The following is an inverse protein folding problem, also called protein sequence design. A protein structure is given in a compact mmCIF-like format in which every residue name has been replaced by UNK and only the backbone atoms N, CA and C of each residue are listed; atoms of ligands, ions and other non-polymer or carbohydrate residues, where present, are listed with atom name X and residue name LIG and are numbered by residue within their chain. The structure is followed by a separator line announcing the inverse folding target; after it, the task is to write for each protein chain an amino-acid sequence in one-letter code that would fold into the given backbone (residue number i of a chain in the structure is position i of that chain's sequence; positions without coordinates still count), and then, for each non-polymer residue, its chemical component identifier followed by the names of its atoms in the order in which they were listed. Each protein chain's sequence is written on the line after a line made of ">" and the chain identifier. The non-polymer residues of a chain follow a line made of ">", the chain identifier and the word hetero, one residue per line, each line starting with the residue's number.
data_IF_424609027283
#
_entry.id   IF_424609027283
#
_cell.length_a   1.000
_cell.length_b   1.000
_cell.length_c   1.000
_cell.angle_alpha   90.00
_cell.angle_beta   90.00
_cell.angle_gamma   90.00
#
_symmetry.space_group_name_H-M   'P 1'
#
loop_
_entity.id
_entity.type
_entity.pdbx_description
1 polymer ?
#
# COMPACT_ATOMS: atom_id res chain seq x y z
N UNK A 1 90.75 -41.77 -31.99
CA UNK A 1 90.84 -40.24 -32.07
C UNK A 1 89.65 -39.62 -31.58
N UNK A 2 89.37 -38.38 -30.71
CA UNK A 2 89.38 -37.68 -30.61
C UNK A 2 87.69 -37.28 -31.18
N UNK A 3 87.34 -37.05 -29.61
CA UNK A 3 86.64 -35.29 -29.36
C UNK A 3 85.54 -35.03 -29.91
N UNK A 4 84.40 -34.49 -29.35
CA UNK A 4 84.71 -33.72 -27.97
C UNK A 4 82.76 -33.39 -27.44
N UNK A 5 83.20 -33.48 -26.48
CA UNK A 5 81.98 -33.11 -25.82
C UNK A 5 81.67 -31.00 -25.89
N UNK A 6 80.29 -31.47 -26.01
CA UNK A 6 80.19 -30.19 -25.79
C UNK A 6 78.47 -29.79 -24.85
N UNK A 7 78.87 -29.54 -23.76
CA UNK A 7 78.10 -29.24 -23.26
C UNK A 7 77.07 -28.20 -23.77
N UNK A 8 75.70 -28.68 -24.00
CA UNK A 8 74.70 -27.83 -24.57
C UNK A 8 73.78 -27.04 -22.60
N UNK A 9 74.75 -26.47 -22.22
CA UNK A 9 73.78 -25.89 -21.09
C UNK A 9 72.38 -25.22 -21.70
N UNK A 10 71.34 -26.48 -21.98
CA UNK A 10 69.87 -25.77 -22.11
C UNK A 10 69.58 -25.07 -20.20
N UNK A 11 69.46 -24.07 -20.63
CA UNK A 11 69.14 -22.84 -19.63
C UNK A 11 67.33 -23.53 -19.14
N UNK A 12 67.35 -24.21 -18.91
CA UNK A 12 65.51 -24.06 -18.30
C UNK A 12 65.36 -22.73 -17.86
N UNK A 13 64.93 -22.40 -18.92
CA UNK A 13 64.21 -21.13 -18.77
C UNK A 13 62.69 -21.85 -17.61
N UNK A 14 62.69 -21.25 -16.42
CA UNK A 14 61.65 -21.79 -16.06
C UNK A 14 60.68 -20.54 -16.37
N UNK A 15 60.22 -21.10 -17.40
CA UNK A 15 58.50 -20.26 -17.53
C UNK A 15 57.59 -20.48 -16.42
N UNK A 16 57.87 -19.41 -15.41
CA UNK A 16 57.21 -19.23 -14.37
C UNK A 16 56.41 -18.33 -15.29
N UNK A 17 55.22 -19.13 -16.06
CA UNK A 17 53.66 -18.54 -16.23
C UNK A 17 53.22 -17.74 -15.21
N UNK A 18 53.27 -16.46 -15.34
CA UNK A 18 52.74 -15.65 -14.89
C UNK A 18 50.97 -16.03 -15.16
N UNK A 19 50.20 -16.62 -14.38
CA UNK A 19 49.10 -17.25 -14.51
C UNK A 19 48.56 -15.20 -13.57
N UNK A 20 48.50 -14.35 -14.25
CA UNK A 20 47.54 -13.35 -14.38
C UNK A 20 45.83 -14.13 -14.32
N UNK A 21 46.13 -14.02 -13.08
CA UNK A 21 44.26 -14.19 -12.77
C UNK A 21 43.82 -12.88 -12.78
N UNK A 22 43.37 -12.82 -13.98
CA UNK A 22 42.47 -11.91 -14.05
C UNK A 22 41.42 -11.90 -13.37
N UNK A 23 41.75 -11.93 -12.11
CA UNK A 23 40.44 -11.80 -11.27
C UNK A 23 39.71 -10.40 -11.97
N UNK A 24 38.72 -10.96 -12.83
CA UNK A 24 37.40 -10.44 -13.05
C UNK A 24 37.13 -9.58 -11.99
N UNK A 25 37.72 -8.55 -11.90
CA UNK A 25 36.94 -7.32 -11.19
C UNK A 25 34.98 -7.53 -11.53
N UNK A 26 34.34 -8.34 -10.74
CA UNK A 26 33.00 -8.14 -10.70
C UNK A 26 32.72 -7.05 -10.47
N UNK A 27 32.20 -6.22 -11.31
CA UNK A 27 32.25 -4.88 -10.93
C UNK A 27 30.90 -5.11 -10.10
N UNK A 28 31.19 -4.66 -8.87
CA UNK A 28 30.28 -4.67 -7.56
C UNK A 28 28.74 -3.75 -8.24
N UNK A 29 27.91 -4.00 -9.09
CA UNK A 29 26.68 -3.79 -9.40
C UNK A 29 26.86 -2.47 -8.06
N UNK A 30 27.61 -0.85 -8.41
CA UNK A 30 27.25 0.20 -7.90
C UNK A 30 25.93 0.67 -8.01
N UNK A 31 24.58 0.16 -7.95
CA UNK A 31 23.65 0.46 -7.59
C UNK A 31 22.60 -0.79 -6.99
N UNK A 32 21.75 -0.12 -5.88
CA UNK A 32 20.50 -1.06 -5.45
C UNK A 32 19.70 -0.99 -6.19
N UNK A 33 19.22 -2.33 -6.72
CA UNK A 33 17.75 -2.34 -8.00
C UNK A 33 16.32 -2.67 -7.05
N UNK A 34 15.55 -1.29 -6.61
CA UNK A 34 13.90 -1.64 -6.10
C UNK A 34 12.78 -1.64 -7.49
N UNK A 35 12.33 -2.56 -7.52
CA UNK A 35 11.25 -2.48 -8.09
C UNK A 35 10.00 -1.83 -7.56
N UNK A 36 9.24 -1.15 -8.27
CA UNK A 36 7.89 -0.44 -7.69
C UNK A 36 6.59 -0.97 -8.79
N UNK A 37 5.51 -1.65 -8.21
CA UNK A 37 4.56 -1.96 -9.22
C UNK A 37 3.26 -1.64 -8.66
N UNK A 38 2.53 -0.66 -9.40
CA UNK A 38 1.56 0.33 -8.74
C UNK A 38 0.40 0.57 -10.40
N UNK A 39 -0.86 0.35 -9.73
CA UNK A 39 -1.99 0.91 -11.17
C UNK A 39 -2.04 2.09 -11.14
N UNK A 40 -0.69 3.01 -12.73
CA UNK A 40 -0.98 3.63 -13.69
C UNK A 40 -2.00 4.18 -14.33
N UNK A 41 -2.28 2.86 -14.50
CA UNK A 41 -3.39 3.05 -15.32
C UNK A 41 -4.92 2.21 -14.93
N UNK A 42 -6.03 2.43 -15.46
CA UNK A 42 -6.96 1.64 -15.26
C UNK A 42 -7.97 2.45 -13.84
N UNK A 43 -8.65 1.56 -13.95
CA UNK A 43 -9.68 1.68 -12.18
C UNK A 43 -9.00 2.82 -11.31
N UNK A 44 -8.36 2.11 -10.83
CA UNK A 44 -7.25 2.67 -9.43
C UNK A 44 -5.72 3.45 -10.22
N UNK A 45 -6.07 4.19 -11.35
CA UNK A 45 -4.45 4.95 -11.19
C UNK A 45 -4.28 5.67 -10.98
N UNK A 46 -5.39 6.58 -10.28
CA UNK A 46 -5.22 7.93 -9.55
C UNK A 46 -4.53 7.66 -8.01
N UNK A 47 -4.92 6.79 -7.09
CA UNK A 47 -4.37 6.16 -5.57
C UNK A 47 -3.15 5.82 -6.35
N UNK A 48 -3.02 5.04 -7.25
CA UNK A 48 -1.43 4.64 -7.68
C UNK A 48 -0.79 5.07 -7.88
N UNK A 49 -0.96 6.71 -8.59
CA UNK A 49 -0.17 8.02 -8.77
C UNK A 49 0.39 8.44 -7.71
N UNK A 50 -0.82 8.52 -7.01
CA UNK A 50 -0.44 9.21 -5.75
C UNK A 50 0.45 8.40 -4.52
N UNK A 51 1.14 6.82 -4.96
CA UNK A 51 1.85 6.16 -3.83
C UNK A 51 3.07 6.54 -4.56
N UNK A 52 3.16 6.49 -6.19
CA UNK A 52 3.98 6.59 -6.89
C UNK A 52 5.36 7.83 -6.42
N UNK A 53 4.38 9.12 -6.24
CA UNK A 53 4.81 10.31 -6.12
C UNK A 53 5.47 10.48 -5.10
N UNK A 54 4.35 10.11 -3.76
CA UNK A 54 5.11 9.50 -2.49
C UNK A 54 6.58 8.64 -2.44
N UNK A 55 6.63 7.45 -2.92
CA UNK A 55 7.69 6.77 -3.48
C UNK A 55 8.67 7.15 -3.93
N UNK A 56 8.43 8.48 -5.04
CA UNK A 56 9.80 9.47 -5.82
C UNK A 56 10.07 10.15 -4.56
N UNK A 57 9.43 11.07 -4.35
CA UNK A 57 9.77 11.61 -2.73
C UNK A 57 10.60 10.98 -2.14
N UNK A 58 10.49 10.15 -1.22
CA UNK A 58 11.44 9.70 -0.31
C UNK A 58 12.72 9.03 -1.11
N UNK A 59 12.77 8.30 -2.34
CA UNK A 59 13.70 8.61 -3.03
C UNK A 59 14.79 9.68 -3.37
N UNK A 60 14.29 10.64 -3.57
CA UNK A 60 14.81 12.00 -3.72
C UNK A 60 15.59 12.67 -2.69
N UNK A 61 14.70 12.25 -1.65
CA UNK A 61 15.56 12.58 -0.08
C UNK A 61 16.27 11.69 0.32
N UNK A 62 16.59 10.13 -0.09
CA UNK A 62 17.22 9.26 0.26
C UNK A 62 17.60 8.28 -0.94
N UNK A 63 18.07 8.60 -1.75
CA UNK A 63 18.95 8.64 -3.24
C UNK A 63 19.81 7.08 -3.02
N UNK A 64 20.60 6.99 -2.15
CA UNK A 64 21.80 6.16 -1.71
C UNK A 64 21.31 5.40 -0.65
N UNK A 65 21.86 3.94 -0.45
CA UNK A 65 21.73 3.58 1.06
C UNK A 65 23.04 2.28 0.97
N UNK A 66 23.80 2.21 1.99
CA UNK A 66 24.99 1.06 2.20
C UNK A 66 25.92 2.03 0.78
N UNK A 67 26.24 3.38 0.45
CA UNK A 67 27.02 3.72 -0.13
C UNK A 67 26.84 3.14 -2.08
N UNK A 68 26.01 3.14 -1.93
CA UNK A 68 24.69 2.32 -3.41
C UNK A 68 24.07 3.47 -3.79
N UNK A 69 23.90 3.72 -4.92
CA UNK A 69 22.38 4.46 -5.58
C UNK A 69 21.63 3.53 -5.13
N UNK A 70 20.28 3.95 -5.05
CA UNK A 70 19.14 3.31 -5.28
C UNK A 70 18.64 3.73 -6.73
N UNK A 71 18.28 2.72 -7.69
CA UNK A 71 17.94 2.70 -9.07
C UNK A 71 16.28 2.31 -8.64
N UNK A 72 14.84 3.20 -8.92
CA UNK A 72 13.58 2.80 -8.68
C UNK A 72 12.96 2.11 -10.81
N UNK A 73 12.94 0.74 -10.93
CA UNK A 73 12.21 0.11 -11.97
C UNK A 73 10.46 0.09 -11.47
N UNK A 74 9.93 1.18 -12.05
CA UNK A 74 8.79 1.44 -11.94
C UNK A 74 7.69 0.29 -13.08
N UNK A 75 6.74 -0.09 -13.01
CA UNK A 75 5.50 -0.73 -13.70
C UNK A 75 4.44 -0.99 -13.63
N UNK A 76 3.51 -0.47 -14.58
CA UNK A 76 2.32 -0.25 -13.98
C UNK A 76 1.62 -1.76 -14.29
N UNK A 77 0.88 -2.09 -13.20
CA UNK A 77 -0.10 -3.13 -13.32
C UNK A 77 -1.35 -3.40 -13.19
N UNK A 78 -1.70 -1.79 -14.60
CA UNK A 78 -3.03 -1.43 -15.06
C UNK A 78 -4.36 -1.86 -14.37
N UNK A 79 -4.58 -1.98 -13.07
CA UNK A 79 -5.49 -2.03 -12.49
C UNK A 79 -5.58 -3.29 -12.30
N UNK A 80 -5.10 -4.29 -13.09
CA UNK A 80 -5.00 -5.47 -12.93
C UNK A 80 -4.29 -6.78 -12.58
N UNK A 81 -5.56 -8.06 -12.02
CA UNK A 81 -4.28 -9.14 -10.68
C UNK A 81 -3.59 -9.91 -12.13
N UNK A 82 -3.42 -10.12 -13.39
CA UNK A 82 -2.38 -10.82 -14.13
C UNK A 82 -1.71 -9.80 -14.31
N UNK A 83 -1.69 -9.03 -14.89
CA UNK A 83 -0.78 -7.68 -15.15
C UNK A 83 -0.07 -7.28 -14.27
N UNK A 84 -0.49 -7.27 -12.88
CA UNK A 84 0.19 -7.39 -11.13
C UNK A 84 1.56 -8.41 -11.25
N UNK A 85 0.75 -9.54 -11.39
CA UNK A 85 1.38 -10.99 -11.13
C UNK A 85 2.76 -10.92 -12.34
N UNK A 86 2.48 -10.28 -13.97
CA UNK A 86 3.33 -9.78 -14.94
C UNK A 86 4.44 -8.74 -14.17
N UNK A 87 4.11 -7.66 -13.48
CA UNK A 87 4.81 -6.97 -13.67
C UNK A 87 6.21 -7.57 -12.27
N UNK A 88 5.51 -7.63 -11.57
CA UNK A 88 6.28 -8.45 -10.39
C UNK A 88 7.67 -9.34 -11.06
N UNK A 89 7.04 -10.12 -12.20
CA UNK A 89 7.91 -10.93 -13.04
C UNK A 89 8.70 -10.57 -13.21
N UNK A 90 8.48 -9.53 -14.33
CA UNK A 90 9.27 -8.41 -15.06
C UNK A 90 10.29 -8.13 -14.13
N UNK A 91 10.00 -7.45 -13.12
CA UNK A 91 10.93 -6.66 -12.14
C UNK A 91 11.84 -7.49 -11.30
N UNK A 92 11.63 -9.03 -11.43
CA UNK A 92 12.30 -9.92 -10.70
C UNK A 92 13.13 -10.42 -11.84
N UNK A 93 12.46 -10.94 -12.74
CA UNK A 93 13.64 -11.98 -14.02
C UNK A 93 14.50 -10.78 -15.03
N UNK A 94 14.01 -9.61 -15.11
CA UNK A 94 13.95 -8.63 -15.86
C UNK A 94 15.39 -7.64 -15.15
N UNK A 95 14.47 -6.75 -14.63
CA UNK A 95 15.43 -5.65 -14.23
C UNK A 95 16.14 -6.40 -12.83
N UNK A 96 15.85 -7.21 -12.39
CA UNK A 96 17.12 -7.82 -10.92
C UNK A 96 16.86 -6.92 -9.91
N UNK A 97 15.84 -6.75 -9.36
CA UNK A 97 15.21 -6.02 -8.21
C UNK A 97 15.78 -7.22 -7.23
N UNK A 98 15.77 -6.18 -5.81
CA UNK A 98 16.34 -6.94 -4.44
C UNK A 98 15.40 -6.52 -3.39
N UNK A 99 14.57 -5.98 -3.97
CA UNK A 99 13.10 -5.69 -3.46
C UNK A 99 12.31 -5.21 -4.06
N UNK A 100 10.70 -4.75 -3.62
CA UNK A 100 9.74 -4.56 -4.20
C UNK A 100 8.90 -3.38 -3.37
N UNK A 101 8.45 -2.68 -3.95
CA UNK A 101 7.09 -1.78 -3.55
C UNK A 101 5.93 -1.85 -4.05
N UNK A 102 5.05 -2.22 -3.37
CA UNK A 102 3.43 -1.87 -4.14
C UNK A 102 2.76 -3.07 -3.33
N UNK A 103 1.56 -2.49 -3.48
CA UNK A 103 0.59 -2.10 -4.67
C UNK A 103 -0.35 -1.13 -4.15
N UNK A 104 -0.96 0.02 -4.48
CA UNK A 104 -2.17 0.00 -4.49
C UNK A 104 -3.84 -1.03 -4.78
N UNK A 105 -4.39 -1.73 -3.53
CA UNK A 105 -5.40 -2.17 -3.81
C UNK A 105 -4.74 -3.67 -3.70
N UNK A 106 -5.97 -4.21 -2.58
CA UNK A 106 -5.54 -5.94 -1.89
C UNK A 106 -5.10 -7.21 -3.20
N UNK A 107 -5.99 -7.44 -3.59
CA UNK A 107 -6.74 -8.27 -5.24
C UNK A 107 -5.21 -8.49 -5.66
N UNK A 108 -4.55 -6.63 -6.11
CA UNK A 108 -3.42 -6.84 -7.13
C UNK A 108 -2.21 -7.23 -6.08
N UNK A 109 -2.10 -6.96 -4.80
CA UNK A 109 -0.91 -7.09 -4.34
C UNK A 109 -0.93 -8.35 -3.97
N UNK A 110 -2.04 -9.47 -3.25
CA UNK A 110 -2.00 -10.81 -3.54
C UNK A 110 -1.33 -11.44 -4.84
N UNK A 111 -1.98 -10.76 -6.56
CA UNK A 111 -1.30 -11.94 -7.23
C UNK A 111 -0.39 -11.07 -7.43
N UNK A 112 0.33 -9.59 -7.22
CA UNK A 112 1.72 -9.58 -7.36
C UNK A 112 3.07 -10.15 -6.51
N UNK A 113 2.19 -10.03 -4.81
CA UNK A 113 2.71 -11.14 -3.80
C UNK A 113 2.95 -12.11 -4.14
N UNK A 114 2.28 -12.90 -4.55
CA UNK A 114 2.19 -14.58 -4.88
C UNK A 114 3.69 -14.82 -5.59
N UNK A 115 3.97 -13.97 -6.51
CA UNK A 115 5.15 -13.95 -7.21
C UNK A 115 6.13 -13.96 -6.73
N UNK A 116 6.59 -12.37 -5.67
CA UNK A 116 7.52 -12.05 -5.00
C UNK A 116 7.85 -13.40 -3.43
N UNK A 117 6.75 -13.92 -3.13
CA UNK A 117 7.28 -14.89 -2.51
C UNK A 117 7.76 -16.16 -2.40
N UNK A 118 7.44 -16.86 -4.09
CA UNK A 118 7.95 -18.01 -4.46
C UNK A 118 9.12 -17.57 -4.94
N UNK A 119 9.12 -16.58 -5.30
CA UNK A 119 11.20 -15.65 -5.56
C UNK A 119 11.76 -15.48 -4.55
N UNK A 120 11.79 -15.38 -3.31
CA UNK A 120 12.42 -14.65 -2.37
C UNK A 120 12.66 -13.74 -2.29
N UNK A 121 11.66 -13.17 -2.71
CA UNK A 121 12.08 -11.28 -2.66
C UNK A 121 11.37 -10.26 -1.98
N UNK A 122 11.98 -9.93 -1.02
CA UNK A 122 10.78 -9.06 0.11
C UNK A 122 10.10 -8.09 -0.89
N UNK A 123 9.00 -8.30 -0.35
CA UNK A 123 7.59 -6.86 -0.96
C UNK A 123 7.14 -6.15 0.60
N UNK A 124 7.02 -5.02 0.29
CA UNK A 124 6.58 -4.20 1.33
C UNK A 124 5.32 -3.34 0.47
N UNK A 125 4.12 -3.74 0.60
CA UNK A 125 2.85 -3.57 0.55
C UNK A 125 2.71 -1.81 1.01
N UNK A 126 1.80 -1.35 0.18
CA UNK A 126 1.50 0.30 0.27
C UNK A 126 0.03 0.17 0.90
N UNK A 127 -1.05 0.72 0.58
CA UNK A 127 -2.26 0.30 0.87
C UNK A 127 -2.95 -0.70 -0.07
N UNK A 128 -2.58 -1.75 0.80
CA UNK A 128 -3.27 -3.46 0.71
C UNK A 128 -3.66 -4.18 1.90
N UNK A 129 -5.11 -3.69 2.44
CA UNK A 129 -5.32 -3.76 3.84
C UNK A 129 -5.66 -5.32 3.93
N UNK A 130 -5.94 -6.25 2.95
CA UNK A 130 -6.81 -7.02 3.59
C UNK A 130 -5.33 -8.10 4.09
N UNK A 131 -5.86 -9.21 5.30
CA UNK A 131 -5.14 -9.62 5.61
C UNK A 131 -4.63 -10.84 5.16
N UNK A 132 -5.38 -11.33 4.12
CA UNK A 132 -5.08 -12.27 2.99
C UNK A 132 -3.19 -12.03 2.33
N UNK A 133 -3.18 -10.63 1.92
CA UNK A 133 -1.72 -10.40 1.22
C UNK A 133 -0.66 -10.74 2.39
N UNK A 134 -0.41 -10.66 3.68
CA UNK A 134 0.48 -10.71 3.94
C UNK A 134 0.23 -12.41 4.86
N UNK A 135 -0.40 -13.04 5.38
CA UNK A 135 -1.08 -14.08 5.97
C UNK A 135 -0.01 -15.53 5.25
N UNK A 136 0.69 -16.09 6.43
CA UNK A 136 1.47 -17.23 5.77
C UNK A 136 2.57 -17.06 4.41
N UNK A 137 2.63 -16.25 4.51
CA UNK A 137 4.08 -15.83 3.76
C UNK A 137 5.15 -15.36 4.53
N UNK A 138 6.18 -15.53 3.58
CA UNK A 138 7.66 -14.91 4.22
C UNK A 138 8.12 -13.77 3.94
N UNK A 139 7.95 -13.37 2.92
CA UNK A 139 8.68 -12.15 2.42
C UNK A 139 7.36 -11.09 1.60
N UNK A 140 6.43 -10.95 2.26
CA UNK A 140 5.77 -9.87 1.97
C UNK A 140 5.47 -9.26 3.08
N UNK A 141 5.65 -8.02 3.24
CA UNK A 141 4.82 -7.12 4.78
C UNK A 141 4.57 -5.96 3.76
N UNK A 142 3.65 -5.03 5.01
CA UNK A 142 3.30 -4.13 4.69
C UNK A 142 3.40 -2.92 5.31
N UNK A 143 3.00 -1.29 5.08
CA UNK A 143 2.99 -0.61 6.18
C UNK A 143 1.54 0.52 6.83
N UNK A 144 0.76 -0.09 5.80
CA UNK A 144 -1.02 -0.05 6.32
C UNK A 144 -1.25 -0.93 7.28
N UNK A 145 -2.27 -0.59 8.14
CA UNK A 145 -3.17 -1.13 8.66
C UNK A 145 -3.96 -2.50 7.96
N UNK A 146 -4.59 -3.12 8.86
CA UNK A 146 -5.36 -4.33 8.23
C UNK A 146 -7.05 -4.42 8.61
N UNK A 147 -7.34 -4.96 7.37
CA UNK A 147 -9.16 -4.57 7.57
C UNK A 147 -10.03 -5.14 8.53
N UNK A 148 -9.62 -5.60 9.63
CA UNK A 148 -10.20 -6.49 10.43
C UNK A 148 -9.53 -4.79 11.79
N UNK A 149 -9.08 -4.04 11.78
CA UNK A 149 -8.88 -3.17 12.45
C UNK A 149 -9.63 -2.05 12.00
N UNK A 150 -9.47 -2.16 10.42
CA UNK A 150 -10.56 -0.90 9.86
C UNK A 150 -12.08 -1.32 9.92
N UNK A 151 -12.18 -2.44 9.47
CA UNK A 151 -13.85 -2.47 9.90
C UNK A 151 -14.66 -2.45 11.60
N UNK A 152 -13.76 -2.78 12.39
CA UNK A 152 -13.66 -2.89 13.63
C UNK A 152 -13.87 -0.77 14.27
N UNK A 153 -13.17 -0.76 13.52
CA UNK A 153 -12.62 1.21 13.71
C UNK A 153 -14.25 1.30 13.29
N UNK A 154 -14.38 1.61 11.85
CA UNK A 154 -15.43 1.51 11.25
C UNK A 154 -16.83 1.60 11.76
N UNK A 155 -17.11 0.26 12.21
CA UNK A 155 -18.37 -0.25 13.16
C UNK A 155 -18.10 0.58 14.53
N UNK A 156 -16.95 0.56 15.17
CA UNK A 156 -17.05 1.39 16.36
C UNK A 156 -17.26 2.75 16.38
N UNK A 157 -17.05 3.55 15.24
CA UNK A 157 -17.50 4.91 15.07
C UNK A 157 -18.76 4.92 15.03
N UNK A 158 -19.10 4.07 13.98
CA UNK A 158 -21.16 3.55 13.39
C UNK A 158 -22.22 4.07 14.93
N UNK A 159 -21.48 2.64 15.50
CA UNK A 159 -22.52 2.15 16.62
C UNK A 159 -22.48 3.02 17.58
N UNK A 160 -21.13 3.23 18.33
CA UNK A 160 -20.62 3.84 19.87
C UNK A 160 -20.72 5.82 19.65
N UNK A 161 -20.10 6.30 18.46
CA UNK A 161 -20.18 7.41 18.33
C UNK A 161 -20.85 8.25 18.05
N UNK A 162 -21.37 7.18 16.76
CA UNK A 162 -22.56 8.23 16.05
C UNK A 162 -23.87 7.42 16.62
N UNK A 163 -24.24 6.32 17.59
CA UNK A 163 -25.25 6.03 17.87
C UNK A 163 -26.07 5.00 16.85
N UNK A 164 -25.66 4.58 15.73
CA UNK A 164 -26.59 4.17 14.83
C UNK A 164 -26.51 2.95 15.02
N UNK A 165 -27.84 2.13 14.75
CA UNK A 165 -28.47 0.83 15.50
C UNK A 165 -28.36 -0.14 14.35
N UNK A 166 -28.68 0.28 12.65
CA UNK A 166 -29.20 -0.36 11.53
C UNK A 166 -28.06 0.28 10.58
N UNK A 167 -27.45 -0.92 9.88
CA UNK A 167 -26.93 -0.74 8.65
C UNK A 167 -27.44 -1.88 7.84
N UNK A 168 -26.85 -0.83 6.54
CA UNK A 168 -26.69 -1.75 5.02
C UNK A 168 -25.20 -1.53 4.89
N UNK A 169 -25.03 -3.19 4.06
CA UNK A 169 -23.86 -2.92 3.25
C UNK A 169 -23.71 -3.24 1.74
N UNK A 170 -23.16 -2.64 1.32
CA UNK A 170 -22.53 -2.68 -0.38
C UNK A 170 -22.08 -2.85 -1.20
N UNK A 171 -21.65 -4.13 -1.63
CA UNK A 171 -20.00 -5.46 -1.66
C UNK A 171 -19.86 -5.32 -2.95
N UNK A 172 -18.63 -4.54 -3.41
CA UNK A 172 -17.99 -5.35 -4.68
C UNK A 172 -17.69 -6.64 -4.51
N UNK A 173 -18.24 -7.37 -5.43
CA UNK A 173 -17.68 -8.63 -5.35
C UNK A 173 -16.67 -9.29 -6.24
N UNK A 174 -16.54 -8.53 -6.53
CA UNK A 174 -15.35 -8.46 -7.67
C UNK A 174 -13.76 -8.47 -7.32
N UNK A 175 -14.17 -7.58 -5.84
CA UNK A 175 -12.88 -6.82 -5.05
C UNK A 175 -12.60 -7.41 -4.03
N UNK A 176 -11.36 -8.51 -3.58
CA UNK A 176 -11.16 -9.14 -2.52
C UNK A 176 -11.07 -8.06 -0.96
N UNK A 177 -10.59 -6.73 -1.43
CA UNK A 177 -10.60 -6.11 0.09
C UNK A 177 -12.01 -5.68 0.24
N UNK A 178 -12.92 -5.10 -0.82
CA UNK A 178 -14.16 -5.12 -0.36
C UNK A 178 -15.26 -5.81 0.32
N UNK A 179 -14.69 -7.19 -0.33
CA UNK A 179 -15.30 -8.43 0.67
C UNK A 179 -15.28 -8.54 1.88
N UNK A 180 -13.57 -8.57 2.30
CA UNK A 180 -12.74 -8.78 3.79
C UNK A 180 -13.74 -7.34 4.20
N UNK A 181 -13.22 -6.07 4.18
CA UNK A 181 -13.82 -5.39 4.80
C UNK A 181 -15.31 -5.08 5.29
N UNK A 182 -16.11 -5.51 4.16
CA UNK A 182 -17.66 -5.68 4.39
C UNK A 182 -17.89 -7.08 5.67
N UNK A 183 -16.97 -7.65 5.95
CA UNK A 183 -17.62 -9.28 6.73
C UNK A 183 -16.85 -8.37 8.04
N UNK A 184 -15.96 -7.10 8.16
CA UNK A 184 -15.33 -7.51 8.97
C UNK A 184 -15.85 -6.21 9.69
N UNK A 185 -16.37 -5.22 8.92
CA UNK A 185 -17.28 -4.40 9.46
C UNK A 185 -18.87 -4.61 10.38
N UNK A 186 -19.28 -5.88 9.59
CA UNK A 186 -20.51 -6.68 10.40
C UNK A 186 -19.78 -7.37 11.05
N UNK A 187 -19.12 -8.18 11.31
CA UNK A 187 -19.07 -9.07 12.65
C UNK A 187 -18.93 -7.99 13.30
N UNK A 188 -18.15 -7.02 13.58
CA UNK A 188 -18.05 -6.08 14.38
C UNK A 188 -18.97 -4.94 15.22
N UNK A 189 -20.02 -4.85 14.06
CA UNK A 189 -21.23 -4.10 14.41
C UNK A 189 -22.37 -4.89 14.91
N UNK A 190 -22.17 -6.43 14.40
CA UNK A 190 -23.23 -7.40 15.40
C UNK A 190 -22.45 -7.63 16.19
N UNK A 191 -21.51 -7.64 16.77
CA UNK A 191 -20.72 -8.27 18.20
C UNK A 191 -21.06 -6.67 19.11
N UNK A 192 -21.35 -5.78 18.83
CA UNK A 192 -21.32 -4.62 19.34
C UNK A 192 -23.17 -4.60 19.96
N UNK A 193 -24.29 -5.20 19.07
CA UNK A 193 -25.79 -5.63 19.25
C UNK A 193 -25.74 -5.21 17.70
N UNK A 194 -25.63 -4.80 17.14
CA UNK A 194 -26.06 -3.94 15.80
C UNK A 194 -26.77 -4.65 14.81
N UNK A 195 -27.90 -4.41 14.04
CA UNK A 195 -28.81 -5.14 12.83
C UNK A 195 -28.22 -4.60 11.48
N UNK A 196 -27.78 -5.77 10.57
CA UNK A 196 -27.37 -5.65 9.08
C UNK A 196 -28.84 -5.78 8.70
N UNK A 197 -29.73 -4.75 8.29
CA UNK A 197 -31.10 -4.83 8.14
C UNK A 197 -30.55 -4.98 6.37
N UNK A 198 -29.41 -4.93 5.02
CA UNK A 198 -29.32 -5.41 4.08
C UNK A 198 -28.13 -5.62 3.83
N UNK A 199 -27.77 -6.48 3.07
CA UNK A 199 -26.43 -6.53 2.39
C UNK A 199 -26.27 -7.14 0.52
N UNK A 200 -26.40 -6.22 0.17
CA UNK A 200 -26.17 -6.22 -1.40
C UNK A 200 -25.04 -6.37 -2.01
N UNK A 201 -25.04 -6.48 -3.44
CA UNK A 201 -24.15 -6.92 -4.10
C UNK A 201 -24.04 -6.06 -5.57
N UNK A 202 -22.73 -5.58 -5.97
CA UNK A 202 -22.71 -5.01 -7.20
C UNK A 202 -21.10 -5.85 -7.76
N UNK A 203 -20.40 -5.54 -8.85
CA UNK A 203 -19.37 -5.99 -9.55
C UNK A 203 -18.29 -4.47 -10.07
N UNK A 204 -17.35 -4.76 -9.80
CA UNK A 204 -16.19 -3.71 -10.18
C UNK A 204 -16.44 -3.13 -11.54
N UNK A 205 -16.29 -1.83 -11.38
CA UNK A 205 -16.97 -0.95 -13.21
C UNK A 205 -18.29 -1.20 -13.52
N UNK A 206 -19.26 -1.55 -12.47
CA UNK A 206 -20.60 -1.06 -12.37
C UNK A 206 -20.98 0.58 -12.51
N UNK A 207 -21.99 0.79 -12.97
CA UNK A 207 -22.34 2.50 -13.00
C UNK A 207 -23.53 3.20 -12.67
N UNK A 208 -24.45 2.01 -12.55
CA UNK A 208 -25.84 2.01 -11.90
C UNK A 208 -26.43 1.11 -10.84
N UNK A 209 -26.35 1.65 -9.61
CA UNK A 209 -26.59 0.94 -8.49
C UNK A 209 -28.01 1.45 -8.34
N UNK A 210 -29.00 1.82 -8.73
CA UNK A 210 -30.20 2.54 -8.36
C UNK A 210 -31.07 1.34 -8.34
N UNK A 211 -30.83 -0.03 -8.41
CA UNK A 211 -31.66 -1.20 -7.74
C UNK A 211 -32.05 -1.57 -6.87
N UNK A 212 -30.30 -1.59 -6.42
CA UNK A 212 -30.05 -1.49 -4.90
C UNK A 212 -29.88 -1.24 -3.64
N UNK A 213 -29.74 0.44 -4.48
CA UNK A 213 -29.91 1.59 -3.49
C UNK A 213 -31.33 1.90 -2.97
N UNK A 214 -32.58 1.41 -4.07
CA UNK A 214 -33.69 1.70 -3.97
C UNK A 214 -34.46 0.30 -2.87
N UNK A 215 -34.03 -0.24 -2.88
CA UNK A 215 -33.65 -1.89 -1.98
C UNK A 215 -33.32 -1.58 -0.49
N UNK A 216 -32.27 -0.99 -0.44
CA UNK A 216 -31.50 -0.76 0.74
C UNK A 216 -32.69 0.62 1.69
N UNK A 217 -33.08 1.87 1.05
CA UNK A 217 -33.82 2.75 1.30
C UNK A 217 -35.28 1.87 1.63
N UNK A 218 -35.57 1.06 1.26
CA UNK A 218 -37.19 0.47 1.58
C UNK A 218 -36.53 -0.49 3.18
N UNK A 219 -35.54 -0.93 3.19
CA UNK A 219 -34.84 -1.38 4.53
C UNK A 219 -34.95 -0.29 6.15
N UNK A 220 -34.71 1.33 5.78
CA UNK A 220 -34.61 1.96 6.63
C UNK A 220 -33.24 1.67 7.14
N UNK A 221 -32.53 1.73 6.93
CA UNK A 221 -31.21 1.53 7.43
C UNK A 221 -30.44 3.27 8.19
N UNK A 222 -29.78 3.16 8.92
CA UNK A 222 -29.61 3.95 10.24
C UNK A 222 -28.15 4.95 8.98
N UNK A 223 -26.95 3.39 8.37
CA UNK A 223 -26.26 4.13 7.53
C UNK A 223 -26.00 2.89 6.54
N UNK A 224 -25.30 3.20 5.98
CA UNK A 224 -24.78 2.46 4.52
C UNK A 224 -23.48 2.42 4.44
N UNK A 225 -22.52 1.29 4.56
CA UNK A 225 -21.26 1.26 4.62
C UNK A 225 -21.13 0.55 3.32
N UNK A 226 -20.30 1.33 2.60
CA UNK A 226 -19.50 1.07 1.09
C UNK A 226 -18.13 1.04 1.29
N UNK A 227 -17.31 -0.60 1.52
CA UNK A 227 -16.34 -0.52 1.44
C UNK A 227 -16.21 -0.61 -0.54
N UNK A 228 -15.74 0.20 -1.07
CA UNK A 228 -15.39 0.66 -2.41
C UNK A 228 -14.46 1.56 -2.73
N UNK A 229 -13.77 1.48 -4.18
CA UNK A 229 -13.17 2.54 -4.22
C UNK A 229 -13.74 3.80 -4.71
N UNK A 230 -12.81 5.09 -4.86
CA UNK A 230 -13.45 6.10 -4.76
C UNK A 230 -14.18 6.43 -5.86
N UNK A 231 -14.27 5.80 -7.26
CA UNK A 231 -15.01 5.98 -8.11
C UNK A 231 -16.19 5.67 -8.04
N UNK A 232 -16.60 4.60 -7.71
CA UNK A 232 -17.80 3.50 -7.60
C UNK A 232 -18.98 4.23 -6.32
N UNK A 233 -17.87 4.82 -5.42
CA UNK A 233 -18.42 5.12 -4.13
C UNK A 233 -18.98 6.32 -4.59
N UNK A 234 -18.05 7.13 -5.21
CA UNK A 234 -18.63 8.81 -5.32
C UNK A 234 -19.95 8.53 -6.09
N UNK A 235 -20.40 7.47 -7.48
CA UNK A 235 -21.29 7.42 -8.46
C UNK A 235 -22.48 6.79 -7.31
N UNK A 236 -22.25 5.79 -6.06
CA UNK A 236 -23.20 5.64 -5.35
C UNK A 236 -23.67 6.34 -4.42
N UNK A 237 -22.84 7.59 -3.51
CA UNK A 237 -23.27 8.53 -3.10
C UNK A 237 -24.22 9.48 -3.86
N UNK A 238 -23.74 9.83 -5.10
CA UNK A 238 -24.67 10.73 -5.96
C UNK A 238 -26.20 10.16 -6.27
N UNK A 239 -26.19 8.85 -6.60
CA UNK A 239 -27.09 7.77 -7.21
C UNK A 239 -28.28 7.94 -5.59
N UNK A 240 -27.71 7.47 -4.68
CA UNK A 240 -27.99 7.66 -3.36
C UNK A 240 -28.90 8.97 -3.06
N UNK A 241 -28.11 9.90 -3.48
CA UNK A 241 -28.55 11.28 -3.55
C UNK A 241 -30.62 11.88 -4.00
N UNK A 242 -29.95 11.60 -5.30
CA UNK A 242 -31.11 11.74 -6.24
C UNK A 242 -32.03 10.81 -5.94
N UNK A 243 -32.24 9.56 -5.15
CA UNK A 243 -32.91 8.80 -5.16
C UNK A 243 -33.85 9.29 -3.25
N UNK A 244 -33.28 10.41 -3.05
CA UNK A 244 -33.01 10.94 -1.45
C UNK A 244 -33.23 10.24 -0.66
N UNK A 245 -32.31 9.27 -0.23
CA UNK A 245 -31.40 8.50 0.76
C UNK A 245 -31.38 9.73 1.74
N UNK A 246 -32.15 9.00 3.05
CA UNK A 246 -31.99 9.84 4.04
C UNK A 246 -31.63 8.68 5.40
N UNK A 247 -30.03 8.51 5.63
CA UNK A 247 -28.94 7.70 6.18
C UNK A 247 -27.53 8.27 6.04
N UNK A 248 -27.10 7.97 6.99
CA UNK A 248 -25.45 8.07 6.92
C UNK A 248 -24.50 7.22 5.83
N UNK A 249 -24.03 7.66 4.83
CA UNK A 249 -22.96 6.90 4.36
C UNK A 249 -21.41 6.87 5.20
N UNK A 250 -20.96 5.78 4.88
CA UNK A 250 -19.66 5.35 5.65
C UNK A 250 -18.83 4.78 4.43
N UNK A 251 -17.74 4.98 4.52
CA UNK A 251 -16.72 3.88 4.04
C UNK A 251 -15.18 3.70 4.20
N UNK A 252 -14.35 2.99 3.32
CA UNK A 252 -13.38 2.13 3.75
C UNK A 252 -12.12 3.63 3.46
N UNK A 253 -10.90 3.18 3.89
CA UNK A 253 -9.84 4.16 3.29
C UNK A 253 -9.62 4.15 1.73
N UNK A 254 -10.12 3.32 0.84
CA UNK A 254 -9.66 3.25 -0.52
C UNK A 254 -10.49 4.28 -1.01
N UNK A 255 -11.78 4.92 -0.39
CA UNK A 255 -12.44 6.14 -0.79
C UNK A 255 -11.82 7.78 -0.05
N UNK A 256 -10.16 7.40 0.52
CA UNK A 256 -10.08 8.73 0.72
C UNK A 256 -9.21 9.01 0.06
N UNK A 257 -9.33 9.88 -1.40
CA UNK A 257 -9.18 10.31 -2.79
C UNK A 257 -9.74 11.22 -2.76
N UNK A 258 -8.99 12.84 -3.36
CA UNK A 258 -9.27 14.09 -3.52
C UNK A 258 -10.31 14.07 -5.28
N UNK A 259 -10.31 13.35 -5.21
CA UNK A 259 -11.33 12.77 -6.83
C UNK A 259 -12.72 12.45 -6.08
N UNK A 260 -12.93 12.32 -5.13
CA UNK A 260 -14.45 11.75 -4.51
C UNK A 260 -15.36 12.77 -4.59
N UNK A 261 -14.53 14.61 -4.16
CA UNK A 261 -15.75 15.52 -3.82
C UNK A 261 -15.84 16.08 -5.44
N UNK A 262 -14.92 16.06 -6.65
CA UNK A 262 -14.83 16.17 -7.73
C UNK A 262 -15.90 15.10 -8.64
N UNK A 263 -16.04 13.88 -8.14
CA UNK A 263 -16.88 13.03 -9.04
C UNK A 263 -18.91 13.44 -8.31
N UNK A 264 -18.49 13.05 -6.79
CA UNK A 264 -19.84 13.41 -6.52
C UNK A 264 -20.05 14.40 -6.32
N UNK A 265 -19.50 15.34 -6.39
CA UNK A 265 -19.98 16.85 -5.97
C UNK A 265 -20.70 17.01 -4.50
N UNK A 266 -22.23 17.66 -4.40
CA UNK A 266 -23.24 17.64 -3.03
C UNK A 266 -23.16 16.17 -2.54
N UNK A 267 -23.14 15.26 -3.22
CA UNK A 267 -23.27 14.26 -2.55
C UNK A 267 -22.34 13.47 -1.82
N UNK A 268 -21.16 13.85 -1.48
CA UNK A 268 -20.25 13.73 -0.36
C UNK A 268 -20.74 14.58 0.10
N UNK A 269 -21.26 15.25 0.82
CA UNK A 269 -21.20 16.33 2.31
C UNK A 269 -21.59 15.53 3.19
N UNK A 270 -21.08 15.62 4.20
CA UNK A 270 -21.13 14.59 5.29
C UNK A 270 -20.60 13.41 5.62
N UNK A 271 -20.13 12.75 4.00
CA UNK A 271 -19.89 11.63 3.96
C UNK A 271 -18.56 10.89 4.93
N UNK A 272 -18.30 9.98 6.03
CA UNK A 272 -17.71 9.44 6.87
C UNK A 272 -16.41 8.13 6.26
N UNK A 273 -14.97 8.35 6.25
CA UNK A 273 -14.46 7.57 5.92
C UNK A 273 -13.29 7.00 7.17
N UNK A 274 -13.19 5.46 7.07
CA UNK A 274 -12.02 5.54 7.84
C UNK A 274 -10.74 5.86 7.13
N UNK A 275 -9.76 6.04 7.24
CA UNK A 275 -8.03 6.50 6.56
C UNK A 275 -6.69 6.12 7.93
N UNK A 276 -5.54 6.13 7.45
CA UNK A 276 -4.48 5.71 7.75
C UNK A 276 -4.20 7.67 8.95
N UNK A 277 -3.25 7.04 9.82
CA UNK A 277 -3.22 8.61 10.74
C UNK A 277 -2.30 9.43 10.54
N UNK A 278 -2.82 9.98 9.49
CA UNK A 278 -2.05 10.80 8.43
C UNK A 278 -3.52 11.72 7.87
N UNK A 279 -3.75 13.09 7.85
CA UNK A 279 -3.89 14.15 7.40
C UNK A 279 -3.54 15.68 7.44
N UNK A 280 -3.38 16.55 6.13
CA UNK A 280 -2.72 17.83 6.22
C UNK A 280 -3.43 19.00 7.04
N UNK A 281 -4.47 18.48 7.70
CA UNK A 281 -5.35 18.99 9.05
C UNK A 281 -5.32 18.93 10.37
N UNK A 282 -4.37 17.37 10.05
CA UNK A 282 -4.19 17.15 11.87
C UNK A 282 -3.29 18.13 12.63
N UNK A 283 -3.80 18.56 13.96
CA UNK A 283 -2.98 19.36 15.01
C UNK A 283 -1.54 18.90 14.90
N UNK A 284 -1.24 17.85 15.34
CA UNK A 284 -0.77 17.27 16.21
C UNK A 284 -0.32 15.79 15.56
N UNK A 285 0.68 16.38 14.03
CA UNK A 285 1.54 15.80 13.36
C UNK A 285 2.84 15.72 14.20
N UNK A 286 3.31 14.27 14.09
CA UNK A 286 4.49 14.41 13.72
C UNK A 286 5.66 14.91 13.39
N UNK A 287 6.96 15.38 13.91
CA UNK A 287 8.17 15.70 13.07
C UNK A 287 7.80 15.18 11.33
N UNK A 288 8.02 14.24 10.88
CA UNK A 288 8.27 13.45 10.17
C UNK A 288 6.83 14.23 8.65
N UNK A 289 6.11 13.62 9.60
CA UNK A 289 4.79 14.28 8.95
C UNK A 289 4.23 15.55 8.74
N UNK A 290 4.87 16.19 9.21
CA UNK A 290 5.08 17.98 9.36
C UNK A 290 6.19 17.97 7.98
N UNK A 291 7.25 17.73 8.13
CA UNK A 291 8.09 17.68 7.55
C UNK A 291 7.80 17.03 5.83
N UNK A 292 7.21 15.91 5.67
CA UNK A 292 6.66 15.20 4.45
C UNK A 292 5.79 16.61 3.63
N UNK A 293 4.67 17.39 4.64
CA UNK A 293 3.80 17.82 4.04
C UNK A 293 4.35 19.49 3.89
N UNK A 294 5.49 19.77 4.06
CA UNK A 294 5.99 20.82 3.75
C UNK A 294 6.66 20.64 2.28
N UNK A 295 7.37 19.64 2.59
CA UNK A 295 8.48 19.21 0.94
C UNK A 295 7.19 18.97 0.11
N UNK A 296 6.05 18.05 0.45
CA UNK A 296 5.11 18.02 -0.65
C UNK A 296 4.73 19.35 -1.40
N UNK A 297 4.36 20.19 -0.12
CA UNK A 297 3.37 21.92 -0.32
C UNK A 297 4.83 22.48 -1.95
N UNK A 298 6.45 22.01 -1.45
CA UNK A 298 7.43 22.79 -2.49
C UNK A 298 7.39 22.22 -3.74
N UNK A 299 7.13 20.77 -3.65
CA UNK A 299 7.26 20.30 -4.93
C UNK A 299 5.40 20.19 -5.72
N UNK A 300 4.47 20.48 -4.64
CA UNK A 300 3.12 20.86 -5.43
C UNK A 300 2.40 21.69 -5.07
N UNK A 301 2.44 22.58 -5.34
CA UNK A 301 1.87 23.87 -4.39
C UNK A 301 0.48 24.24 -4.64
N UNK A 302 -0.22 23.15 -5.61
CA UNK A 302 -1.43 23.52 -5.49
C UNK A 302 -2.18 22.46 -4.68
N UNK A 303 -1.56 21.58 -4.49
CA UNK A 303 -2.27 20.10 -4.06
C UNK A 303 -1.76 20.04 -2.70
N UNK A 304 -2.57 19.87 -1.65
CA UNK A 304 -2.39 19.23 -0.40
C UNK A 304 -1.71 17.94 -0.61
N UNK A 305 -0.76 17.02 0.36
CA UNK A 305 -0.31 16.17 -0.08
C UNK A 305 -1.41 14.98 0.67
N UNK A 306 -1.84 13.53 0.13
CA UNK A 306 -3.36 12.80 0.39
C UNK A 306 -1.96 11.44 1.16
N UNK A 307 -3.01 10.78 2.22
CA UNK A 307 -2.74 9.97 3.00
C UNK A 307 -1.70 8.53 1.60
N UNK A 308 -2.35 8.31 0.26
CA UNK A 308 -1.57 7.52 -0.49
C UNK A 308 -0.29 7.77 -0.53
N UNK A 309 0.03 8.95 -1.14
CA UNK A 309 1.38 9.59 -0.66
C UNK A 309 2.27 8.98 0.02
N UNK A 310 1.94 9.88 1.28
CA UNK A 310 2.43 9.58 2.69
C UNK A 310 2.47 8.19 2.86
N UNK A 311 2.03 6.81 2.41
CA UNK A 311 1.92 5.51 2.07
C UNK A 311 3.11 4.73 1.35
N UNK A 312 3.04 5.32 -0.12
CA UNK A 312 4.23 5.29 -0.37
C UNK A 312 5.46 6.17 0.26
N UNK A 313 5.71 7.07 0.30
CA UNK A 313 6.58 7.66 0.77
C UNK A 313 7.07 6.66 2.08
N UNK A 314 6.59 6.30 2.94
CA UNK A 314 6.68 5.56 4.27
C UNK A 314 7.02 3.99 3.70
N UNK A 315 6.65 3.41 2.73
CA UNK A 315 6.98 2.11 1.57
C UNK A 315 8.84 2.26 1.59
N UNK A 316 8.87 2.87 0.88
CA UNK A 316 10.04 3.28 0.79
C UNK A 316 11.09 3.80 1.55
N UNK A 317 10.61 4.46 2.57
CA UNK A 317 11.43 4.92 4.56
C UNK A 317 11.57 3.49 4.91
N UNK A 318 11.18 2.23 5.06
CA UNK A 318 11.18 1.40 5.77
C UNK A 318 11.68 0.50 5.44
N UNK A 319 11.76 0.19 3.98
CA UNK A 319 12.35 -0.44 3.00
C UNK A 319 14.15 -0.16 3.35
N UNK A 320 14.39 1.06 2.85
CA UNK A 320 15.71 1.69 3.17
C UNK A 320 16.36 1.42 4.40
N UNK A 321 15.85 1.72 5.30
CA UNK A 321 15.88 1.22 6.83
C UNK A 321 16.15 0.04 7.13
N UNK A 322 15.51 -0.43 6.29
CA UNK A 322 15.50 -2.08 6.64
C UNK A 322 16.42 -2.46 5.88
N UNK A 323 17.07 -2.49 4.62
CA UNK A 323 18.41 -2.60 3.87
C UNK A 323 19.52 -1.92 4.84
N UNK A 324 19.62 -1.15 5.85
CA UNK A 324 20.54 -0.03 6.23
C UNK A 324 21.07 -1.16 7.29
N UNK A 325 19.97 -1.65 7.95
CA UNK A 325 19.65 -2.45 9.45
C UNK A 325 20.14 -3.79 8.79
N UNK A 326 19.96 -4.45 7.62
CA UNK A 326 20.65 -5.47 7.07
C UNK A 326 22.26 -5.78 6.91
N UNK A 327 22.53 -4.05 6.35
CA UNK A 327 24.17 -4.36 6.18
C UNK A 327 24.31 -4.90 4.67
N UNK A 328 22.81 -5.43 4.38
CA UNK A 328 23.06 -5.98 2.65
C UNK A 328 22.18 -5.86 1.82
N UNK A 329 21.88 -6.20 0.37
CA UNK A 329 20.81 -6.43 0.05
C UNK A 329 20.79 -7.46 -0.57
N UNK A 330 21.08 -8.54 0.31
CA UNK A 330 20.73 -9.72 0.36
C UNK A 330 19.10 -10.24 0.66
N UNK A 331 18.15 -10.87 0.35
CA UNK A 331 16.62 -10.71 0.15
C UNK A 331 16.57 -11.77 1.48
N UNK A 332 16.94 -12.53 1.85
CA UNK A 332 16.85 -13.27 3.85
C UNK A 332 16.69 -12.14 4.43
N UNK A 333 18.23 -11.78 4.57
CA UNK A 333 18.94 -10.09 5.20
C UNK A 333 17.94 -9.71 5.07
N UNK A 334 17.32 -8.62 4.64
CA UNK A 334 16.61 -7.99 3.82
C UNK A 334 15.39 -7.85 4.89
N UNK A 335 14.36 -9.21 4.33
CA UNK A 335 13.50 -9.98 5.00
C UNK A 335 13.37 -9.98 6.39
N UNK A 336 14.93 -10.57 7.07
CA UNK A 336 15.06 -10.48 8.42
C UNK A 336 14.79 -8.99 9.28
N UNK A 337 15.52 -7.93 8.83
CA UNK A 337 15.69 -6.94 9.23
C UNK A 337 14.16 -6.22 8.81
N UNK A 338 13.49 -6.08 8.17
CA UNK A 338 11.95 -5.89 7.81
C UNK A 338 10.82 -6.46 9.01
N UNK A 339 11.07 -7.77 9.33
CA UNK A 339 10.42 -8.40 10.33
C UNK A 339 10.32 -7.77 11.60
N UNK A 340 12.06 -7.56 12.09
CA UNK A 340 12.36 -6.73 13.10
C UNK A 340 11.89 -5.14 13.11
N UNK A 341 11.74 -4.95 12.31
CA UNK A 341 10.84 -3.45 12.67
C UNK A 341 10.39 -3.07 13.92
N UNK A 342 10.71 -2.24 14.69
CA UNK A 342 10.08 -1.49 15.35
C UNK A 342 9.90 -0.30 16.09
N UNK A 343 9.00 0.54 16.02
CA UNK A 343 8.77 1.86 16.35
C UNK A 343 9.58 2.72 15.59
N UNK A 344 9.31 2.46 14.05
CA UNK A 344 9.78 3.30 12.84
C UNK A 344 8.41 4.25 12.80
N UNK A 345 9.43 5.52 12.91
CA UNK A 345 8.85 6.77 12.78
C UNK A 345 8.43 7.12 11.09
N UNK A 346 7.06 6.72 11.06
CA UNK A 346 6.75 7.33 9.33
C UNK A 346 5.78 8.67 9.44
N UNK A 347 5.83 9.25 8.53
CA UNK A 347 4.21 9.82 7.92
C UNK A 347 2.78 9.61 8.38
N UNK A 348 2.50 7.62 8.24
CA UNK A 348 1.58 7.78 8.53
C UNK A 348 1.66 7.38 10.06
N UNK A 349 2.37 7.87 10.77
CA UNK A 349 2.78 7.65 12.51
C UNK A 349 3.28 6.30 12.75
N UNK A 350 3.56 5.87 13.62
CA UNK A 350 4.46 4.87 14.24
C UNK A 350 4.41 3.65 13.43
N UNK A 351 5.20 3.08 12.99
CA UNK A 351 5.15 1.32 12.22
C UNK A 351 5.52 0.59 13.32
N UNK A 352 5.54 -0.70 13.56
CA UNK A 352 5.99 -2.02 14.53
C UNK A 352 5.43 -2.88 13.25
N UNK A 353 6.23 -3.94 13.25
CA UNK A 353 5.62 -5.07 12.01
C UNK A 353 5.45 -6.52 13.33
N UNK A 354 4.30 -6.71 13.28
CA UNK A 354 4.08 -7.95 13.84
C UNK A 354 4.27 -9.53 13.28
N UNK A 355 4.34 -10.03 14.28
CA UNK A 355 4.78 -11.62 13.42
C UNK A 355 3.67 -11.83 12.33
N UNK A 356 2.76 -11.38 11.71
CA UNK A 356 1.78 -11.58 10.37
C UNK A 356 2.33 -10.54 9.50
N UNK A 357 3.55 -9.95 10.04
CA UNK A 357 4.05 -9.16 8.68
C UNK A 357 3.68 -7.87 8.44
N UNK A 358 2.46 -7.34 9.09
CA UNK A 358 1.21 -6.11 9.17
C UNK A 358 1.47 -5.16 10.13
N UNK A 359 1.97 -4.04 9.72
CA UNK A 359 1.79 -3.03 10.77
C UNK A 359 0.91 -2.59 11.38
N UNK A 360 0.97 -2.36 13.00
CA UNK A 360 -0.14 -1.66 13.99
C UNK A 360 0.12 -0.59 13.84
N UNK A 361 -1.10 -0.16 13.57
CA UNK A 361 -1.51 1.58 13.41
C UNK A 361 -3.15 2.08 13.33
N UNK A 362 -3.35 2.55 14.55
CA UNK A 362 -4.84 2.80 14.64
C UNK A 362 -5.26 3.52 13.36
N UNK A 363 -6.85 3.38 13.55
CA UNK A 363 -7.87 3.42 12.30
C UNK A 363 -8.11 5.19 12.85
N UNK A 364 -7.69 6.14 11.68
CA UNK A 364 -8.11 7.67 11.72
C UNK A 364 -9.45 7.67 10.86
N UNK A 365 -10.44 8.31 11.13
CA UNK A 365 -11.98 8.82 10.60
C UNK A 365 -11.67 10.28 10.09
N UNK A 366 -12.27 10.05 9.08
CA UNK A 366 -12.51 11.37 8.15
C UNK A 366 -13.83 11.85 8.18
N UNK A 367 -14.28 13.06 7.82
CA UNK A 367 -15.40 13.45 7.59
C UNK A 367 -15.19 14.54 6.61
N UNK A 368 -16.52 14.67 5.33
CA UNK A 368 -16.36 16.05 4.45
C UNK A 368 -17.34 16.69 4.72
N UNK A 369 -16.69 17.66 4.97
CA UNK A 369 -17.21 19.28 5.50
C UNK A 369 -17.84 19.97 4.67
N UNK A 370 -18.21 20.86 4.28
CA UNK A 370 -18.33 21.92 3.22
C UNK A 370 -17.67 21.53 2.21
N UNK A 371 -17.27 20.80 1.87
CA UNK A 371 -16.74 19.79 0.35
C UNK A 371 -14.67 19.59 0.62
N UNK A 372 -14.40 19.61 2.60
CA UNK A 372 -13.82 19.27 2.46
C UNK A 372 -13.27 18.22 3.44
N UNK A 373 -11.91 17.34 3.55
CA UNK A 373 -11.74 16.54 4.41
C UNK A 373 -11.78 17.08 5.80
N UNK A 374 -12.11 16.55 7.26
CA UNK A 374 -11.81 16.92 8.12
C UNK A 374 -11.63 15.68 9.24
N UNK A 375 -10.46 15.75 9.56
CA UNK A 375 -10.11 14.35 10.32
C UNK A 375 -10.72 13.95 11.85
N UNK A 376 -11.14 13.43 11.92
CA UNK A 376 -12.46 13.69 13.30
C UNK A 376 -12.08 13.11 14.79
N UNK A 377 -11.52 12.16 14.56
CA UNK A 377 -11.11 10.98 15.29
C UNK A 377 -10.34 10.15 14.92
N UNK A 378 -8.96 9.57 16.20
CA UNK A 378 -8.44 8.32 16.01
C UNK A 378 -9.28 7.26 16.81
N UNK A 379 -9.41 5.87 16.14
CA UNK A 379 -9.83 4.86 16.61
C UNK A 379 -8.45 3.51 17.47
N UNK A 380 -8.50 3.33 18.24
CA UNK A 380 -7.92 1.87 18.85
C UNK A 380 -9.03 1.17 19.12
N UNK A 381 -9.12 -0.36 17.86
CA UNK A 381 -10.01 -1.18 17.57
C UNK A 381 -9.67 -2.25 18.48
N UNK A 382 -10.86 -2.42 19.08
CA UNK A 382 -11.02 -4.37 19.88
C UNK A 382 -11.13 -5.03 19.04
N UNK A 383 -10.20 -6.05 18.83
CA UNK A 383 -10.94 -7.22 18.14
C UNK A 383 -11.53 -7.68 18.82
#
# INVERSE_FOLDING_TARGET
>A
MKKGAFLSLMSVALIFGLLLFSAGQVMADDTIRIGVYLPLTGQNAFGGQLELDGVKMAHQEVPEVLGKKVELFVVDNKSDKVESANAVKRLINKEKVVAIIGTYGSSLAMAGGEVAEKAGIPMVGTSCTNPLVTQGKKYIFRVCFIDPYQGAGAATYAYRMLGLKKAAILVDVANDYSVGLAGFFERSFKKMGGEIVAKLKYNSGDQDFTAQLTEIISKKPEVLFIPSYFAEGAIIMKQAQELGADFQIMGGDAMDNPKIAEIGGSAVEGFIHTTFPYDPSMKDMNPVAKEFTENWKKLHPKEDPNVNAALGYDSYMILIDAIKRAGSTDPEAVTKALAETKGFVGVTGVTTINETHDAEKPVGIVKIVNGKKQYVATIEPEL
#
